data_IF_699816216379
#
_entry.id   IF_699816216379
#
_cell.length_a   1.000
_cell.length_b   1.000
_cell.length_c   1.000
_cell.angle_alpha   90.00
_cell.angle_beta   90.00
_cell.angle_gamma   90.00
#
_symmetry.space_group_name_H-M   'P 1'
#
loop_
_entity.id
_entity.type
_entity.pdbx_description
1 polymer ?
#
# COMPACT_ATOMS: atom_id res chain seq x y z
N UNK A 1 14.06 57.21 -16.70
CA UNK A 1 13.41 56.28 -17.43
C UNK A 1 12.60 55.13 -16.75
N UNK A 2 11.39 54.81 -16.91
CA UNK A 2 10.57 54.07 -17.10
C UNK A 2 10.17 53.00 -17.65
N UNK A 3 10.64 51.57 -17.44
CA UNK A 3 10.45 50.92 -18.12
C UNK A 3 9.54 49.93 -18.16
N UNK A 4 8.34 49.76 -18.78
CA UNK A 4 6.98 48.96 -18.93
C UNK A 4 7.38 47.25 -19.19
N UNK A 5 7.23 46.58 -18.26
CA UNK A 5 7.05 45.17 -18.90
C UNK A 5 5.77 44.55 -18.93
N UNK A 6 5.45 43.81 -20.17
CA UNK A 6 3.84 43.52 -20.15
C UNK A 6 3.98 42.09 -20.27
N UNK A 7 3.09 41.20 -19.81
CA UNK A 7 3.32 39.90 -20.22
C UNK A 7 1.95 39.36 -20.65
N UNK A 8 2.28 38.91 -22.21
CA UNK A 8 0.66 38.16 -22.97
C UNK A 8 0.23 37.27 -22.44
N UNK A 9 -1.31 36.90 -22.33
CA UNK A 9 -1.71 35.48 -22.15
C UNK A 9 -2.96 35.25 -22.51
N UNK A 10 -3.07 34.52 -23.71
CA UNK A 10 -4.14 34.36 -24.43
C UNK A 10 -5.01 35.48 -24.71
N UNK A 11 -4.08 36.64 -24.89
CA UNK A 11 -4.78 37.57 -25.89
C UNK A 11 -5.53 38.73 -24.85
N UNK A 12 -4.65 38.88 -23.88
CA UNK A 12 -5.78 40.10 -23.18
C UNK A 12 -4.34 40.57 -22.23
N UNK A 13 -4.41 41.81 -22.73
CA UNK A 13 -3.11 43.08 -22.30
C UNK A 13 -3.49 43.05 -20.83
N UNK A 14 -2.84 42.94 -20.08
CA UNK A 14 -3.28 43.33 -18.24
C UNK A 14 -1.79 44.51 -17.70
N UNK A 15 -2.13 45.72 -17.46
CA UNK A 15 -1.46 46.45 -16.74
C UNK A 15 -0.72 46.24 -15.31
N UNK A 16 0.16 45.75 -14.96
CA UNK A 16 0.25 45.95 -13.52
C UNK A 16 1.04 47.41 -13.33
N UNK A 17 -0.21 48.11 -12.02
CA UNK A 17 0.73 49.27 -11.13
C UNK A 17 1.52 48.67 -9.72
N UNK A 18 2.66 48.66 -9.53
CA UNK A 18 3.67 49.11 -8.59
C UNK A 18 3.46 49.95 -7.12
N UNK A 19 2.90 50.40 -6.54
CA UNK A 19 2.32 51.37 -5.53
C UNK A 19 3.60 50.93 -4.49
N UNK A 20 4.63 51.52 -4.61
CA UNK A 20 5.79 51.00 -3.14
C UNK A 20 5.61 51.95 -2.21
N UNK A 21 5.45 51.78 -0.83
CA UNK A 21 5.18 52.54 0.19
C UNK A 21 5.43 51.36 1.28
N UNK A 22 6.46 51.35 2.00
CA UNK A 22 6.79 51.20 3.26
C UNK A 22 7.02 52.30 4.28
N UNK A 23 6.48 51.88 5.70
CA UNK A 23 6.37 52.57 6.84
C UNK A 23 7.19 51.70 7.90
N UNK A 24 8.40 52.32 8.38
CA UNK A 24 9.59 51.40 9.69
C UNK A 24 8.54 50.99 11.00
N UNK A 25 9.32 50.21 11.72
CA UNK A 25 8.79 49.66 12.94
C UNK A 25 8.84 50.64 14.22
N UNK A 26 8.07 49.89 15.25
CA UNK A 26 7.90 50.08 16.71
C UNK A 26 7.14 48.94 17.26
N UNK A 27 7.85 48.59 18.46
CA UNK A 27 7.04 47.20 19.45
C UNK A 27 7.13 48.27 20.59
N UNK A 28 6.04 47.88 21.76
CA UNK A 28 6.26 46.63 22.29
C UNK A 28 4.74 46.05 22.71
N UNK A 29 4.75 45.11 23.36
CA UNK A 29 3.43 44.02 23.76
C UNK A 29 2.63 44.65 24.92
N UNK A 30 1.33 44.35 25.54
CA UNK A 30 0.89 42.69 25.74
C UNK A 30 -0.10 41.94 24.74
N UNK A 31 -0.53 40.42 25.30
CA UNK A 31 -1.44 39.77 25.11
C UNK A 31 -2.87 39.99 26.13
N UNK A 32 -3.84 39.65 26.06
CA UNK A 32 -4.43 38.45 25.46
C UNK A 32 -6.10 38.42 24.59
N UNK A 33 -6.47 37.47 23.74
CA UNK A 33 -7.56 36.34 24.27
C UNK A 33 -7.56 35.98 22.92
N UNK A 34 -8.33 34.22 22.98
CA UNK A 34 -8.82 33.30 22.42
C UNK A 34 -10.02 33.86 22.04
N UNK A 35 -10.12 33.38 20.09
CA UNK A 35 -11.70 32.63 19.70
C UNK A 35 -11.67 32.31 18.40
N UNK A 36 -12.33 31.38 18.44
CA UNK A 36 -12.08 30.63 17.04
C UNK A 36 -12.76 31.20 15.79
N UNK A 37 -11.89 30.42 14.61
CA UNK A 37 -12.54 30.97 13.42
C UNK A 37 -13.21 29.65 12.52
N UNK A 38 -14.31 30.44 12.39
CA UNK A 38 -15.49 29.45 11.30
C UNK A 38 -14.75 29.98 9.84
N UNK A 39 -14.70 28.61 9.12
CA UNK A 39 -14.37 28.23 7.70
C UNK A 39 -15.72 29.12 6.69
N UNK A 40 -14.90 30.24 6.44
CA UNK A 40 -15.89 30.48 5.17
C UNK A 40 -16.04 29.86 3.93
N UNK A 41 -16.81 29.23 3.49
CA UNK A 41 -17.03 28.56 2.07
C UNK A 41 -16.71 29.56 1.01
N UNK A 42 -15.95 29.01 -0.36
CA UNK A 42 -15.63 29.93 -1.27
C UNK A 42 -17.12 29.59 -2.37
N UNK A 43 -17.60 30.88 -2.55
CA UNK A 43 -18.64 31.13 -4.05
C UNK A 43 -17.97 29.96 -5.13
N UNK A 44 -18.93 28.83 -5.83
CA UNK A 44 -19.10 28.89 -7.24
C UNK A 44 -19.78 29.94 -7.83
N UNK A 45 -20.15 30.09 -9.19
CA UNK A 45 -20.45 30.75 -9.80
C UNK A 45 -22.24 30.05 -10.71
N UNK A 46 -23.00 31.06 -10.38
CA UNK A 46 -24.38 30.48 -11.18
C UNK A 46 -24.41 30.50 -12.66
N UNK A 47 -25.21 29.51 -12.72
CA UNK A 47 -25.79 29.71 -14.29
C UNK A 47 -27.70 30.07 -14.01
N UNK A 48 -28.28 30.41 -14.57
CA UNK A 48 -29.78 30.93 -13.92
C UNK A 48 -30.31 29.96 -14.98
N UNK A 49 -31.46 29.79 -14.88
CA UNK A 49 -32.52 29.87 -15.70
C UNK A 49 -33.69 29.10 -14.60
N UNK A 50 -34.70 30.32 -15.14
CA UNK A 50 -35.92 30.21 -14.03
C UNK A 50 -36.91 29.39 -14.30
N UNK A 51 -37.65 28.71 -12.86
CA UNK A 51 -39.27 29.64 -13.58
C UNK A 51 -39.98 28.98 -11.86
N UNK A 52 -40.73 30.17 -11.74
CA UNK A 52 -41.93 30.10 -10.76
C UNK A 52 -42.11 29.15 -9.58
N UNK A 53 -43.13 30.27 -8.81
CA UNK A 53 -43.03 29.98 -7.64
C UNK A 53 -44.42 29.28 -7.08
N UNK A 54 -45.28 28.41 -6.59
CA UNK A 54 -46.10 27.52 -6.24
C UNK A 54 -46.59 27.36 -4.19
N UNK A 55 -47.06 27.92 -3.47
CA UNK A 55 -47.53 27.44 -2.06
C UNK A 55 -48.16 25.89 -1.47
N UNK A 56 -47.54 25.52 -0.73
CA UNK A 56 -48.36 25.10 0.32
C UNK A 56 -49.21 24.07 0.13
N UNK A 57 -49.33 22.63 0.98
CA UNK A 57 -50.40 22.18 1.70
C UNK A 57 -50.04 20.48 2.21
N UNK A 58 -50.79 20.23 3.41
CA UNK A 58 -50.65 19.22 4.38
C UNK A 58 -50.63 18.33 3.85
N UNK A 59 -51.01 16.94 4.70
CA UNK A 59 -52.25 15.73 5.17
C UNK A 59 -52.53 14.46 3.86
N UNK A 60 -51.66 13.37 4.22
CA UNK A 60 -53.00 12.18 4.32
C UNK A 60 -53.31 11.80 2.75
N UNK A 61 -52.58 10.44 2.67
CA UNK A 61 -53.49 9.43 1.73
C UNK A 61 -52.58 8.20 1.00
N UNK A 62 -52.59 7.30 2.25
CA UNK A 62 -52.12 5.65 1.85
C UNK A 62 -53.28 5.42 0.53
N UNK A 63 -52.57 5.23 -0.99
CA UNK A 63 -53.03 3.98 -1.24
C UNK A 63 -52.11 4.68 -2.80
N UNK A 64 -51.87 3.15 -2.86
CA UNK A 64 -50.84 2.42 -4.21
C UNK A 64 -50.31 3.53 -4.82
N UNK A 65 -48.84 2.81 -4.71
CA UNK A 65 -47.26 3.06 -5.55
C UNK A 65 -47.22 1.63 -5.58
N UNK A 66 -47.36 1.07 -6.98
CA UNK A 66 -46.93 0.16 -7.94
C UNK A 66 -45.71 0.62 -7.98
N UNK A 67 -44.75 -0.59 -7.18
CA UNK A 67 -43.46 -0.86 -7.48
C UNK A 67 -43.20 -1.29 -8.42
N UNK A 68 -42.99 0.11 -9.47
CA UNK A 68 -41.91 -0.75 -10.64
C UNK A 68 -40.97 -1.18 -10.41
N UNK A 69 -40.64 -2.62 -10.15
CA UNK A 69 -39.78 -3.56 -10.49
C UNK A 69 -39.23 -3.96 -11.77
N UNK A 70 -38.62 -2.68 -12.06
CA UNK A 70 -37.91 -2.55 -13.26
C UNK A 70 -36.19 -3.48 -12.80
N UNK A 71 -36.43 -4.62 -12.15
CA UNK A 71 -35.26 -5.42 -11.80
C UNK A 71 -35.27 -6.19 -13.10
N UNK A 72 -33.69 -5.84 -14.27
CA UNK A 72 -33.66 -6.40 -15.55
C UNK A 72 -33.83 -7.87 -15.08
N UNK A 73 -34.02 -8.86 -16.25
CA UNK A 73 -34.21 -10.16 -15.89
C UNK A 73 -33.17 -10.69 -15.74
N UNK A 74 -31.63 -10.28 -15.80
CA UNK A 74 -30.33 -10.68 -15.59
C UNK A 74 -29.90 -10.00 -14.44
N UNK A 75 -30.90 -9.42 -13.60
CA UNK A 75 -30.53 -9.37 -11.93
C UNK A 75 -31.37 -10.00 -11.31
N UNK A 76 -32.53 -10.51 -11.27
CA UNK A 76 -33.09 -11.90 -10.51
C UNK A 76 -32.52 -13.12 -11.16
N UNK A 77 -32.52 -13.63 -11.75
CA UNK A 77 -31.75 -14.47 -12.68
C UNK A 77 -29.97 -14.51 -12.10
N UNK A 78 -29.53 -13.86 -11.43
CA UNK A 78 -28.05 -13.26 -10.92
C UNK A 78 -28.24 -13.66 -9.54
N UNK A 79 -29.03 -12.99 -8.94
CA UNK A 79 -29.56 -12.99 -7.32
C UNK A 79 -29.81 -14.66 -6.97
N UNK A 80 -30.55 -15.32 -7.85
CA UNK A 80 -31.19 -16.52 -7.67
C UNK A 80 -29.73 -17.58 -8.46
N UNK A 81 -28.82 -17.32 -9.17
CA UNK A 81 -27.82 -17.88 -9.50
C UNK A 81 -26.80 -17.61 -8.34
N UNK A 82 -26.66 -16.61 -7.43
CA UNK A 82 -25.46 -16.24 -6.46
C UNK A 82 -26.56 -17.37 -5.30
N UNK A 83 -27.95 -17.18 -4.69
CA UNK A 83 -27.92 -17.86 -3.88
C UNK A 83 -28.08 -19.13 -4.15
N UNK A 84 -28.29 -19.86 -5.64
CA UNK A 84 -28.34 -21.38 -5.74
C UNK A 84 -26.24 -21.56 -5.80
N UNK A 85 -25.82 -21.17 -5.64
CA UNK A 85 -24.10 -21.15 -5.79
C UNK A 85 -23.97 -20.97 -3.67
N UNK A 86 -24.53 -20.20 -3.60
CA UNK A 86 -24.18 -20.13 -2.04
C UNK A 86 -24.47 -21.30 -1.44
N UNK A 87 -25.80 -21.77 -1.53
CA UNK A 87 -26.35 -23.41 -0.91
C UNK A 87 -25.42 -24.44 -1.44
N UNK A 88 -24.76 -24.29 -2.58
CA UNK A 88 -24.07 -25.47 -2.99
C UNK A 88 -22.47 -25.55 -2.50
N UNK A 89 -22.19 -23.94 -2.36
CA UNK A 89 -20.82 -24.52 -1.50
C UNK A 89 -21.22 -24.29 0.22
N UNK A 90 -21.89 -24.06 0.46
CA UNK A 90 -22.21 -24.41 2.05
C UNK A 90 -22.70 -26.18 2.24
N UNK A 91 -23.15 -26.49 1.24
CA UNK A 91 -23.20 -27.97 1.05
C UNK A 91 -21.60 -28.68 0.97
N UNK A 92 -20.98 -28.49 0.47
CA UNK A 92 -19.58 -28.63 -0.32
C UNK A 92 -18.96 -28.53 1.07
N UNK A 93 -18.72 -27.27 1.88
CA UNK A 93 -18.08 -27.27 3.37
C UNK A 93 -18.69 -27.86 4.27
N UNK A 94 -20.29 -27.99 4.15
CA UNK A 94 -20.33 -28.95 5.56
C UNK A 94 -19.78 -30.43 5.43
N UNK A 95 -19.92 -30.97 3.67
CA UNK A 95 -19.54 -32.38 3.65
C UNK A 95 -17.94 -32.48 3.71
N UNK A 96 -17.47 -31.27 3.45
CA UNK A 96 -15.76 -31.18 3.75
C UNK A 96 -15.52 -31.61 4.89
N UNK A 97 -16.07 -30.79 6.09
CA UNK A 97 -16.32 -30.70 7.21
C UNK A 97 -16.78 -32.17 7.89
N UNK A 98 -17.71 -32.78 7.40
CA UNK A 98 -18.12 -34.12 8.06
C UNK A 98 -17.03 -35.06 8.25
N UNK A 99 -16.51 -34.90 6.92
CA UNK A 99 -15.46 -36.05 6.07
C UNK A 99 -14.25 -35.90 7.10
N UNK A 100 -13.62 -34.36 7.15
CA UNK A 100 -12.38 -34.45 8.35
C UNK A 100 -12.64 -34.90 9.81
N UNK A 101 -13.98 -34.97 10.28
CA UNK A 101 -14.33 -34.93 11.49
C UNK A 101 -14.44 -36.80 11.43
N UNK A 102 -14.99 -37.40 10.51
CA UNK A 102 -14.50 -38.88 9.64
C UNK A 102 -13.18 -39.49 9.69
N UNK A 103 -12.11 -38.34 9.33
CA UNK A 103 -10.63 -38.68 9.21
C UNK A 103 -10.43 -38.74 11.04
N UNK A 104 -10.91 -37.83 11.59
CA UNK A 104 -10.64 -37.57 13.15
C UNK A 104 -10.90 -39.10 13.42
N UNK A 105 -11.75 -39.77 13.11
CA UNK A 105 -12.08 -40.97 14.36
C UNK A 105 -11.20 -42.18 14.12
N UNK A 106 -11.35 -42.21 12.78
CA UNK A 106 -10.65 -43.29 11.89
C UNK A 106 -8.83 -43.09 11.92
N UNK A 107 -8.65 -41.80 11.94
CA UNK A 107 -6.94 -41.93 12.06
C UNK A 107 -6.52 -40.81 13.16
N UNK A 108 -7.15 -40.33 14.18
CA UNK A 108 -6.74 -39.83 15.01
C UNK A 108 -6.85 -38.10 14.80
N UNK A 109 -6.66 -37.42 15.82
CA UNK A 109 -7.16 -35.57 15.69
C UNK A 109 -5.92 -35.20 14.71
N UNK A 110 -4.60 -35.40 15.17
CA UNK A 110 -3.57 -34.89 13.90
C UNK A 110 -3.78 -34.68 12.50
N UNK A 111 -4.74 -36.38 12.14
CA UNK A 111 -4.91 -36.35 10.84
C UNK A 111 -5.97 -35.24 9.78
N UNK A 112 -7.10 -34.79 11.05
CA UNK A 112 -7.84 -34.21 10.59
C UNK A 112 -7.63 -33.11 10.70
N UNK A 113 -6.74 -32.53 12.11
CA UNK A 113 -5.84 -31.26 11.69
C UNK A 113 -5.11 -30.89 10.27
N UNK A 114 -4.81 -31.62 10.09
CA UNK A 114 -3.80 -31.55 8.74
C UNK A 114 -4.93 -31.63 7.36
N UNK A 115 -5.65 -32.41 7.68
CA UNK A 115 -6.12 -32.27 6.12
C UNK A 115 -7.81 -30.82 6.62
N UNK A 116 -7.95 -30.05 7.27
CA UNK A 116 -9.07 -29.03 7.45
C UNK A 116 -7.96 -27.83 7.22
N UNK A 117 -6.52 -27.64 7.70
CA UNK A 117 -5.64 -27.09 7.63
C UNK A 117 -5.21 -27.27 6.17
N UNK A 118 -4.84 -28.08 5.31
CA UNK A 118 -5.28 -27.89 4.08
C UNK A 118 -6.22 -27.91 3.22
N UNK A 119 -7.49 -27.91 3.81
CA UNK A 119 -8.81 -27.12 2.97
C UNK A 119 -8.91 -25.38 3.54
N UNK A 120 -8.35 -25.44 4.26
CA UNK A 120 -8.44 -23.90 4.59
C UNK A 120 -7.27 -22.97 3.78
N UNK A 121 -6.49 -23.41 3.38
CA UNK A 121 -5.42 -22.96 2.35
C UNK A 121 -5.70 -23.23 0.94
N UNK A 122 -6.87 -24.21 0.83
CA UNK A 122 -7.18 -24.33 -0.76
C UNK A 122 -8.51 -23.32 -1.00
N UNK A 123 -9.14 -22.81 0.16
CA UNK A 123 -10.68 -21.97 0.04
C UNK A 123 -9.73 -20.68 0.71
N UNK A 124 -8.87 -20.68 1.18
CA UNK A 124 -8.11 -18.89 1.04
C UNK A 124 -7.54 -18.61 0.08
N UNK A 125 -6.61 -19.38 -0.78
CA UNK A 125 -6.61 -19.47 -1.76
C UNK A 125 -7.20 -19.08 -2.76
N UNK A 126 -8.56 -19.58 -2.74
CA UNK A 126 -9.33 -19.69 -3.92
C UNK A 126 -9.93 -18.26 -3.73
N UNK A 127 -10.29 -18.00 -2.33
CA UNK A 127 -10.59 -16.17 -2.16
C UNK A 127 -9.87 -14.93 -2.72
N UNK A 128 -8.36 -15.27 -2.84
CA UNK A 128 -7.41 -14.68 -3.70
C UNK A 128 -7.56 -14.76 -5.12
N UNK A 129 -7.95 -16.20 -5.62
CA UNK A 129 -8.70 -16.48 -6.84
C UNK A 129 -9.64 -15.68 -7.70
N UNK A 130 -9.97 -14.57 -7.30
CA UNK A 130 -11.39 -13.80 -7.97
C UNK A 130 -10.28 -12.98 -9.33
N UNK A 131 -9.16 -13.00 -9.35
CA UNK A 131 -8.83 -11.80 -10.10
C UNK A 131 -7.81 -12.85 -11.41
N UNK A 132 -7.74 -14.22 -11.42
CA UNK A 132 -6.83 -14.89 -12.59
C UNK A 132 -6.96 -16.10 -13.04
N UNK A 133 -8.85 -16.16 -12.46
CA UNK A 133 -9.91 -17.48 -13.06
C UNK A 133 -9.57 -17.76 -14.65
N UNK A 134 -8.83 -16.94 -15.50
CA UNK A 134 -8.87 -17.24 -17.25
C UNK A 134 -7.53 -18.31 -17.09
N UNK A 135 -6.56 -18.24 -16.53
CA UNK A 135 -5.05 -18.92 -16.89
C UNK A 135 -5.57 -20.47 -16.60
N UNK A 136 -6.21 -20.36 -14.94
CA UNK A 136 -5.95 -21.59 -14.74
C UNK A 136 -6.95 -22.85 -15.63
N UNK A 137 -8.31 -21.72 -15.70
CA UNK A 137 -9.49 -22.63 -16.63
C UNK A 137 -9.10 -23.24 -18.19
N UNK A 138 -7.79 -22.23 -18.49
CA UNK A 138 -6.94 -22.59 -19.95
C UNK A 138 -6.52 -23.64 -19.73
N UNK A 139 -5.68 -24.37 -18.34
CA UNK A 139 -4.79 -25.12 -18.33
C UNK A 139 -5.97 -26.38 -17.96
N UNK A 140 -6.78 -25.93 -17.11
CA UNK A 140 -7.84 -27.15 -17.15
C UNK A 140 -8.94 -27.74 -18.10
N UNK A 141 -9.29 -26.90 -19.01
CA UNK A 141 -9.76 -27.46 -20.45
C UNK A 141 -8.62 -27.83 -21.00
N UNK A 142 -7.03 -27.39 -20.98
CA UNK A 142 -6.41 -28.62 -21.46
C UNK A 142 -6.24 -29.83 -21.03
N UNK A 143 -6.07 -30.09 -19.96
CA UNK A 143 -6.22 -31.54 -19.35
C UNK A 143 -7.17 -31.88 -19.26
N UNK A 144 -8.53 -31.63 -19.66
CA UNK A 144 -10.06 -32.02 -20.12
C UNK A 144 -9.97 -32.79 -21.52
N UNK A 145 -9.52 -31.43 -22.41
CA UNK A 145 -9.77 -32.07 -23.53
C UNK A 145 -9.13 -33.53 -24.07
N UNK A 146 -8.11 -33.22 -23.28
CA UNK A 146 -6.94 -35.09 -23.77
C UNK A 146 -8.38 -35.88 -23.21
N UNK A 147 -8.65 -37.33 -24.21
CA UNK A 147 -9.45 -38.44 -23.75
C UNK A 147 -8.90 -39.65 -22.72
N UNK A 148 -7.89 -38.40 -21.84
CA UNK A 148 -7.30 -39.49 -21.09
C UNK A 148 -7.50 -39.74 -19.90
N UNK A 149 -8.50 -38.90 -19.04
CA UNK A 149 -9.44 -38.39 -17.88
C UNK A 149 -10.43 -39.32 -17.86
N UNK A 150 -10.51 -40.41 -16.39
CA UNK A 150 -11.97 -41.42 -16.80
C UNK A 150 -12.98 -40.21 -15.88
N UNK A 151 -14.37 -40.18 -16.17
CA UNK A 151 -15.24 -39.46 -15.38
C UNK A 151 -15.72 -40.04 -14.19
N UNK A 152 -15.36 -41.06 -13.70
CA UNK A 152 -15.72 -42.16 -12.56
C UNK A 152 -14.23 -42.22 -11.75
N UNK A 153 -14.80 -41.99 -10.29
CA UNK A 153 -14.24 -41.37 -9.58
C UNK A 153 -14.06 -43.52 -8.50
N UNK A 154 -12.44 -43.75 -8.91
CA UNK A 154 -12.06 -45.16 -8.70
C UNK A 154 -11.11 -44.65 -7.65
N UNK A 155 -11.85 -44.51 -6.42
CA UNK A 155 -11.13 -44.59 -5.13
C UNK A 155 -9.39 -44.10 -4.82
N UNK A 156 -8.80 -45.00 -4.66
CA UNK A 156 -7.21 -44.43 -4.29
C UNK A 156 -6.57 -44.83 -5.42
N UNK A 157 -6.84 -45.12 -6.43
CA UNK A 157 -6.14 -45.46 -7.79
C UNK A 157 -5.93 -44.24 -8.44
N UNK A 158 -4.69 -43.94 -9.00
CA UNK A 158 -4.16 -42.69 -10.22
C UNK A 158 -4.88 -43.18 -11.37
N UNK A 159 -5.07 -44.11 -11.98
CA UNK A 159 -5.00 -44.82 -13.01
C UNK A 159 -6.30 -45.76 -12.94
N UNK A 160 -7.46 -45.83 -14.09
CA UNK A 160 -8.16 -46.91 -13.96
C UNK A 160 -8.39 -47.23 -15.56
N UNK A 161 -8.40 -48.64 -15.80
CA UNK A 161 -8.86 -49.06 -17.55
C UNK A 161 -10.44 -48.90 -17.59
N UNK A 162 -10.15 -48.20 -19.00
CA UNK A 162 -11.81 -48.61 -19.40
C UNK A 162 -11.99 -48.27 -20.74
N UNK A 163 -12.95 -49.35 -21.33
CA UNK A 163 -12.69 -49.63 -22.34
C UNK A 163 -11.49 -49.83 -23.20
N UNK A 164 -11.02 -50.91 -22.37
CA UNK A 164 -8.99 -51.23 -22.81
C UNK A 164 -7.98 -50.34 -22.91
N UNK A 165 -8.33 -48.91 -22.80
CA UNK A 165 -6.95 -47.81 -22.19
C UNK A 165 -7.13 -47.80 -20.95
N UNK A 166 -6.01 -47.28 -20.35
CA UNK A 166 -5.88 -47.25 -19.44
C UNK A 166 -5.82 -45.21 -19.09
N UNK A 167 -6.70 -44.62 -18.26
CA UNK A 167 -6.82 -43.17 -18.04
C UNK A 167 -6.94 -42.66 -16.47
N UNK A 168 -6.37 -42.10 -16.68
CA UNK A 168 -5.91 -40.78 -15.07
C UNK A 168 -7.63 -40.75 -14.68
N UNK A 169 -7.32 -41.04 -13.25
CA UNK A 169 -8.61 -40.80 -12.55
C UNK A 169 -8.72 -39.29 -12.09
N UNK A 170 -9.67 -38.77 -11.73
CA UNK A 170 -9.82 -37.32 -11.31
C UNK A 170 -9.26 -37.49 -10.36
N UNK A 171 -8.79 -38.28 -9.16
CA UNK A 171 -7.54 -38.15 -8.27
C UNK A 171 -6.53 -37.75 -8.80
N UNK A 172 -5.53 -38.30 -9.73
CA UNK A 172 -4.55 -37.85 -9.88
C UNK A 172 -4.33 -36.36 -10.75
N UNK A 173 -5.77 -35.98 -11.18
CA UNK A 173 -5.74 -34.77 -11.57
C UNK A 173 -5.67 -33.56 -10.44
N UNK A 174 -6.95 -33.89 -9.31
CA UNK A 174 -7.05 -33.06 -8.07
C UNK A 174 -5.34 -32.84 -7.30
N UNK A 175 -4.41 -34.02 -7.63
CA UNK A 175 -3.22 -33.89 -7.12
C UNK A 175 -2.41 -33.08 -7.78
N UNK A 176 -2.39 -33.35 -9.14
CA UNK A 176 -1.70 -32.48 -10.01
C UNK A 176 -2.13 -31.01 -10.14
N UNK A 177 -3.02 -30.48 -10.15
CA UNK A 177 -3.83 -29.01 -9.43
C UNK A 177 -3.02 -28.87 -8.39
N UNK A 178 -2.92 -29.40 -7.08
CA UNK A 178 -2.34 -29.37 -6.06
C UNK A 178 -1.16 -28.41 -6.08
N UNK A 179 -0.18 -29.98 -6.81
CA UNK A 179 1.20 -29.57 -6.74
C UNK A 179 1.35 -28.30 -7.30
N UNK A 180 1.24 -28.14 -8.63
CA UNK A 180 1.04 -26.94 -9.54
C UNK A 180 0.93 -26.38 -9.56
N UNK A 181 -0.40 -26.13 -8.34
CA UNK A 181 -0.23 -24.65 -7.46
C UNK A 181 0.50 -24.08 -6.64
N UNK A 182 1.16 -25.28 -6.10
CA UNK A 182 2.33 -25.13 -4.89
C UNK A 182 3.13 -24.74 -5.68
N UNK A 183 3.64 -25.02 -6.99
CA UNK A 183 4.52 -24.73 -8.22
C UNK A 183 4.39 -23.42 -8.19
N UNK A 184 3.57 -23.24 -8.95
CA UNK A 184 2.94 -21.39 -8.87
C UNK A 184 2.94 -20.72 -8.32
N UNK A 185 2.61 -20.92 -6.95
CA UNK A 185 3.04 -20.32 -6.04
C UNK A 185 4.38 -19.76 -5.48
N UNK A 186 5.26 -20.75 -5.47
CA UNK A 186 6.72 -20.81 -5.52
C UNK A 186 7.45 -19.90 -6.53
N UNK A 187 6.85 -20.23 -7.81
CA UNK A 187 7.21 -19.07 -8.72
C UNK A 187 7.04 -17.47 -8.38
N UNK A 188 5.69 -17.49 -8.63
CA UNK A 188 5.13 -15.99 -8.34
C UNK A 188 5.44 -15.01 -7.00
N UNK A 189 6.15 -15.77 -6.09
CA UNK A 189 6.71 -14.74 -5.33
C UNK A 189 8.01 -14.48 -5.49
N UNK A 190 8.34 -13.10 -5.83
CA UNK A 190 10.11 -13.06 -6.00
C UNK A 190 10.70 -13.63 -4.71
N UNK A 191 11.06 -14.47 -4.62
CA UNK A 191 12.24 -15.06 -3.69
C UNK A 191 13.33 -13.72 -3.36
N UNK A 192 13.00 -12.79 -1.86
CA UNK A 192 14.25 -11.73 -2.37
C UNK A 192 15.70 -12.41 -2.41
N UNK A 193 16.71 -11.74 -3.15
CA UNK A 193 17.67 -12.14 -3.53
C UNK A 193 18.68 -11.19 -2.96
N UNK A 194 19.58 -11.63 -2.41
CA UNK A 194 20.36 -11.02 -1.43
C UNK A 194 21.20 -10.13 -2.50
N UNK A 195 21.07 -8.80 -2.17
CA UNK A 195 21.76 -8.02 -3.03
C UNK A 195 23.24 -7.52 -2.57
N UNK A 196 24.51 -7.63 -2.98
CA UNK A 196 25.60 -6.84 -2.31
C UNK A 196 25.29 -5.21 -2.80
N UNK A 197 25.40 -4.09 -1.58
CA UNK A 197 25.19 -2.78 -1.74
C UNK A 197 26.69 -2.26 -2.02
N UNK A 198 25.88 -1.18 -3.64
CA UNK A 198 27.21 -0.64 -3.59
C UNK A 198 27.59 0.30 -2.65
N UNK A 199 29.03 0.85 -2.77
CA UNK A 199 29.60 1.80 -2.10
C UNK A 199 28.83 3.43 -2.07
N UNK A 200 28.93 4.04 -1.09
CA UNK A 200 28.56 4.96 -1.04
C UNK A 200 28.83 5.86 -1.76
N UNK A 201 28.99 7.11 -2.90
CA UNK A 201 29.38 8.44 -3.48
C UNK A 201 29.43 9.18 -2.98
N UNK A 202 30.49 9.98 -2.83
CA UNK A 202 31.10 11.33 -1.75
C UNK A 202 31.52 12.41 -2.83
N UNK A 203 32.27 13.79 -2.55
CA UNK A 203 32.75 14.41 -3.42
C UNK A 203 33.48 14.04 -4.34
N UNK A 204 34.57 13.32 -4.19
CA UNK A 204 35.37 12.81 -4.96
C UNK A 204 34.90 12.02 -5.69
N UNK A 205 33.70 11.26 -5.78
CA UNK A 205 33.43 10.36 -7.00
C UNK A 205 32.88 10.96 -8.15
N UNK A 206 33.17 10.05 -8.95
CA UNK A 206 32.67 10.37 -10.34
C UNK A 206 30.91 10.52 -10.69
N UNK A 207 30.36 11.09 -11.54
CA UNK A 207 29.30 10.64 -11.76
C UNK A 207 29.18 9.34 -12.35
N UNK A 208 27.98 8.44 -12.12
CA UNK A 208 27.18 7.50 -12.77
C UNK A 208 27.43 7.84 -14.15
N UNK A 209 26.93 6.88 -15.64
CA UNK A 209 26.40 7.25 -16.46
C UNK A 209 25.12 7.77 -16.13
N UNK A 210 24.97 9.07 -16.99
CA UNK A 210 23.25 9.51 -16.87
C UNK A 210 22.08 9.92 -18.18
N UNK A 211 21.01 9.07 -18.08
CA UNK A 211 20.51 8.72 -19.16
C UNK A 211 20.83 7.83 -19.96
N UNK A 212 21.64 6.76 -19.65
CA UNK A 212 21.94 5.87 -20.81
C UNK A 212 21.10 5.14 -21.40
N UNK A 213 19.80 4.65 -20.45
CA UNK A 213 18.38 3.65 -20.22
C UNK A 213 18.52 3.07 -19.25
N UNK A 214 19.74 2.76 -18.38
CA UNK A 214 19.70 2.36 -17.09
C UNK A 214 18.65 3.24 -16.05
N UNK A 215 18.03 2.51 -15.24
CA UNK A 215 17.30 3.18 -14.21
C UNK A 215 18.01 3.13 -13.04
N UNK A 216 17.31 4.32 -12.21
CA UNK A 216 19.20 4.30 -11.30
C UNK A 216 18.24 5.33 -10.08
N UNK A 217 18.04 4.34 -9.12
CA UNK A 217 17.21 5.10 -7.65
C UNK A 217 18.42 6.22 -7.04
N UNK A 218 18.87 7.36 -6.95
CA UNK A 218 19.62 7.87 -6.11
C UNK A 218 19.18 8.21 -4.58
N UNK A 219 20.03 7.18 -3.53
CA UNK A 219 19.57 7.09 -2.50
C UNK A 219 20.81 7.54 -0.93
N UNK A 220 20.19 7.88 0.00
CA UNK A 220 20.82 7.57 0.99
C UNK A 220 20.51 6.59 1.97
N UNK A 221 21.31 5.71 2.46
CA UNK A 221 21.42 4.22 3.29
C UNK A 221 20.35 4.58 4.24
N UNK A 222 20.65 5.76 5.35
CA UNK A 222 20.12 6.15 6.76
C UNK A 222 19.23 7.27 6.46
N UNK A 223 18.73 7.45 5.30
CA UNK A 223 17.27 8.73 4.87
C UNK A 223 15.54 8.19 4.66
N UNK A 224 15.23 7.73 6.07
CA UNK A 224 13.99 7.27 5.82
C UNK A 224 13.03 7.42 4.51
N UNK A 225 12.91 8.73 4.03
CA UNK A 225 12.24 9.33 3.03
C UNK A 225 13.13 8.27 1.69
N UNK A 226 14.34 7.84 1.66
CA UNK A 226 14.99 7.14 0.39
C UNK A 226 14.40 5.26 0.56
N UNK A 227 14.76 5.34 1.84
CA UNK A 227 13.91 4.03 2.55
C UNK A 227 12.76 3.33 2.02
N UNK A 228 11.86 4.17 1.57
CA UNK A 228 10.64 4.08 1.12
C UNK A 228 10.41 3.51 -0.01
N UNK A 229 11.22 3.83 -0.90
CA UNK A 229 11.46 3.96 -2.20
C UNK A 229 12.28 2.77 -2.23
N UNK A 230 13.41 2.25 -1.54
CA UNK A 230 13.92 1.13 -1.49
C UNK A 230 13.33 0.04 -0.90
N UNK A 231 12.31 -0.12 0.25
CA UNK A 231 11.33 -1.14 0.88
C UNK A 231 10.66 -1.27 -0.82
N UNK A 232 9.87 -0.30 -1.67
CA UNK A 232 8.72 -0.95 -2.52
C UNK A 232 10.14 -1.13 -3.68
N UNK A 233 11.21 -0.78 -4.32
CA UNK A 233 11.94 -1.67 -4.81
C UNK A 233 12.27 -2.66 -5.20
N UNK A 234 12.49 -3.43 -3.19
CA UNK A 234 12.97 -4.89 -2.92
C UNK A 234 11.66 -5.68 -3.12
N UNK A 235 10.90 -5.08 -2.40
CA UNK A 235 9.65 -6.08 -1.94
C UNK A 235 8.62 -6.20 -3.76
N UNK A 236 8.85 -5.03 -4.53
CA UNK A 236 8.45 -5.65 -6.05
C UNK A 236 9.28 -6.53 -6.61
N UNK A 237 10.39 -7.23 -6.38
CA UNK A 237 11.35 -7.54 -6.91
C UNK A 237 12.38 -6.95 -8.06
N UNK A 238 12.27 -5.88 -7.82
CA UNK A 238 13.03 -4.95 -8.79
C UNK A 238 14.28 -4.45 -8.62
N UNK A 239 15.22 -5.06 -7.79
CA UNK A 239 16.77 -5.56 -7.75
C UNK A 239 17.71 -5.17 -8.62
N UNK A 240 17.31 -5.92 -9.64
CA UNK A 240 18.04 -6.00 -10.87
C UNK A 240 17.72 -4.89 -11.99
N UNK A 241 16.44 -4.66 -11.50
CA UNK A 241 15.46 -3.01 -12.95
C UNK A 241 16.21 -1.78 -12.49
N UNK A 242 16.04 -1.77 -11.05
CA UNK A 242 16.51 -0.56 -10.26
C UNK A 242 17.95 -0.04 -9.80
N UNK A 243 18.60 0.09 -10.52
CA UNK A 243 20.22 0.30 -9.30
C UNK A 243 20.26 1.33 -8.52
N UNK A 244 20.88 1.20 -7.32
CA UNK A 244 21.04 2.04 -6.18
C UNK A 244 22.54 2.96 -5.76
N UNK A 245 22.21 3.90 -6.31
CA UNK A 245 23.10 4.96 -6.53
C UNK A 245 22.76 5.78 -5.01
N UNK A 246 23.95 5.48 -3.95
CA UNK A 246 24.43 5.64 -2.39
C UNK A 246 24.86 6.76 -2.63
N UNK A 247 24.34 8.22 -2.03
CA UNK A 247 25.26 9.47 -1.91
C UNK A 247 25.58 9.45 -0.32
N UNK A 248 26.75 10.32 -0.12
CA UNK A 248 27.27 11.03 1.07
C UNK A 248 26.61 12.06 1.06
N UNK A 249 25.19 12.37 2.17
CA UNK A 249 24.61 13.52 2.34
C UNK A 249 25.18 14.91 3.05
N UNK A 250 26.59 14.51 3.52
CA UNK A 250 27.48 15.42 4.50
C UNK A 250 28.60 15.83 3.45
N UNK A 251 29.01 14.65 2.73
CA UNK A 251 30.29 14.76 1.33
C UNK A 251 29.45 14.69 0.39
N UNK A 252 28.36 15.22 -0.51
CA UNK A 252 27.96 14.75 -0.96
C UNK A 252 28.36 15.37 -2.74
N UNK A 253 28.81 14.41 -3.98
CA UNK A 253 29.06 15.04 -5.03
C UNK A 253 28.22 16.02 -5.75
N UNK A 254 28.64 17.50 -5.85
CA UNK A 254 28.35 18.80 -6.51
C UNK A 254 27.70 18.31 -8.21
N UNK A 255 28.03 17.19 -8.86
CA UNK A 255 27.42 16.30 -10.11
C UNK A 255 25.63 16.60 -9.55
N UNK A 256 25.86 16.02 -8.38
CA UNK A 256 23.96 14.52 -8.15
C UNK A 256 23.67 16.34 -8.15
N UNK A 257 23.63 17.55 -7.88
CA UNK A 257 22.76 18.63 -8.12
C UNK A 257 22.84 19.54 -9.36
N UNK A 258 23.85 19.43 -10.27
CA UNK A 258 24.28 20.05 -10.68
C UNK A 258 23.71 19.21 -12.28
N UNK A 259 23.54 17.99 -12.49
CA UNK A 259 23.34 16.82 -13.47
C UNK A 259 21.89 16.11 -13.57
N UNK A 260 22.21 15.50 -12.28
CA UNK A 260 21.34 14.56 -11.95
C UNK A 260 19.64 15.15 -11.63
N UNK A 261 19.75 15.67 -10.24
CA UNK A 261 18.71 16.31 -9.40
C UNK A 261 18.68 17.80 -8.98
N UNK A 262 18.66 18.64 -9.35
CA UNK A 262 18.11 20.31 -9.14
C UNK A 262 17.94 20.63 -7.79
N UNK A 263 16.45 19.31 -7.53
CA UNK A 263 16.04 19.95 -5.89
C UNK A 263 17.09 19.44 -4.77
N UNK A 264 18.48 18.65 -5.40
CA UNK A 264 19.49 18.42 -4.16
C UNK A 264 18.78 17.92 -2.89
N UNK A 265 18.15 16.64 -2.77
CA UNK A 265 17.72 15.89 -2.43
C UNK A 265 17.60 14.33 -2.41
N UNK A 266 17.47 13.51 -1.70
CA UNK A 266 17.02 12.37 -2.03
C UNK A 266 15.66 11.43 -1.20
N UNK A 267 14.60 10.68 -2.10
CA UNK A 267 14.91 10.39 -3.17
C UNK A 267 14.83 10.61 -4.07
N UNK A 268 16.08 10.32 -5.08
CA UNK A 268 15.31 10.41 -6.34
C UNK A 268 15.56 9.34 -7.50
N UNK A 269 14.81 9.17 -8.19
CA UNK A 269 14.19 8.39 -9.35
C UNK A 269 14.26 8.52 -10.99
N UNK A 270 16.28 8.29 -11.22
CA UNK A 270 15.93 8.13 -13.37
C UNK A 270 15.81 7.27 -13.70
N UNK A 271 14.82 7.48 -14.90
CA UNK A 271 13.73 6.26 -15.63
C UNK A 271 13.09 7.46 -16.63
N UNK A 272 13.14 6.61 -17.81
CA UNK A 272 12.86 7.21 -19.03
C UNK A 272 13.23 8.75 -19.57
N UNK A 273 14.68 9.04 -19.36
CA UNK A 273 14.85 10.15 -19.44
C UNK A 273 14.98 11.31 -18.76
N UNK A 274 14.15 11.03 -17.34
CA UNK A 274 13.43 12.21 -16.55
C UNK A 274 14.00 11.66 -15.21
N UNK A 275 14.29 12.41 -14.61
CA UNK A 275 14.52 12.32 -12.93
C UNK A 275 13.12 12.69 -12.36
N UNK A 276 12.56 12.06 -11.38
CA UNK A 276 11.59 12.26 -10.45
C UNK A 276 11.85 12.22 -8.97
N UNK A 277 11.47 12.87 -8.27
CA UNK A 277 11.66 13.64 -7.07
C UNK A 277 10.47 12.87 -5.85
N UNK A 278 10.29 13.38 -4.97
CA UNK A 278 8.95 12.94 -3.77
C UNK A 278 9.14 11.34 -3.54
N UNK A 279 9.31 11.20 -2.41
CA UNK A 279 9.38 9.83 -1.84
C UNK A 279 7.75 9.07 -2.39
N UNK A 280 6.99 10.02 -1.47
CA UNK A 280 5.39 9.20 -2.14
C UNK A 280 4.95 9.40 -3.35
N UNK A 281 5.11 10.04 -4.02
CA UNK A 281 5.11 10.01 -5.88
C UNK A 281 5.96 8.78 -6.57
N UNK A 282 7.59 8.73 -5.87
CA UNK A 282 7.98 7.78 -6.32
C UNK A 282 7.64 6.08 -5.80
N UNK A 283 7.08 6.38 -5.07
CA UNK A 283 6.67 4.59 -4.30
C UNK A 283 5.21 4.49 -5.06
N UNK A 284 4.34 5.76 -5.51
CA UNK A 284 3.16 4.98 -6.49
C UNK A 284 3.70 5.26 -8.53
N UNK A 285 4.67 5.80 -7.98
CA UNK A 285 5.50 5.39 -9.96
C UNK A 285 5.97 4.38 -10.04
N UNK A 286 6.59 3.92 -8.92
CA UNK A 286 7.49 2.30 -8.93
C UNK A 286 5.75 1.18 -9.25
N UNK A 287 5.07 1.65 -8.17
CA UNK A 287 3.76 0.45 -7.97
C UNK A 287 2.86 0.64 -9.58
N UNK A 288 3.42 1.68 -10.24
CA UNK A 288 2.33 1.80 -11.13
C UNK A 288 3.14 1.89 -12.88
N UNK A 289 4.09 1.27 -12.85
CA UNK A 289 4.99 1.65 -14.31
C UNK A 289 5.73 0.45 -14.18
N UNK A 290 6.22 -0.59 -13.00
CA UNK A 290 7.11 -1.68 -12.73
C UNK A 290 6.41 -2.26 -12.67
N UNK A 291 6.21 -3.80 -13.01
CA UNK A 291 5.79 -5.11 -12.74
C UNK A 291 5.89 -5.41 -10.92
N UNK A 292 5.64 -6.61 -11.05
CA UNK A 292 5.75 -7.39 -9.13
C UNK A 292 4.28 -6.88 -8.55
N UNK A 293 4.16 -7.70 -7.35
CA UNK A 293 3.00 -7.50 -6.56
C UNK A 293 2.57 -6.04 -6.61
N UNK A 294 0.89 -5.70 -6.78
CA UNK A 294 0.53 -4.55 -6.37
C UNK A 294 0.35 -4.38 -5.04
N UNK A 295 0.82 -2.96 -5.24
CA UNK A 295 1.02 -2.69 -2.99
C UNK A 295 -0.12 -1.43 -3.08
N UNK A 296 -0.72 -1.22 -3.78
CA UNK A 296 -1.98 -0.33 -3.53
C UNK A 296 -3.28 -0.97 -4.15
N UNK A 297 -4.88 -0.38 -3.79
CA UNK A 297 -5.87 -0.82 -4.14
C UNK A 297 -6.46 -0.43 -5.06
N UNK A 298 -6.61 -1.69 -6.21
CA UNK A 298 -7.32 -1.13 -7.38
C UNK A 298 -8.98 -1.14 -7.53
N UNK A 299 -9.51 -2.01 -7.08
CA UNK A 299 -10.89 -2.26 -7.11
C UNK A 299 -11.68 -2.18 -5.63
N UNK A 300 -11.20 -1.41 -4.88
CA UNK A 300 -12.02 -1.42 -3.48
C UNK A 300 -11.60 0.15 -3.42
N UNK A 301 -12.69 0.78 -3.32
CA UNK A 301 -12.69 2.58 -3.57
C UNK A 301 -12.40 3.07 -2.26
N UNK A 302 -12.88 2.12 -0.87
CA UNK A 302 -12.98 2.11 0.35
C UNK A 302 -11.64 2.08 0.90
N UNK A 303 -10.71 1.34 0.81
CA UNK A 303 -9.51 0.92 1.00
C UNK A 303 -8.64 1.88 0.07
N UNK A 304 -9.19 2.46 -0.90
CA UNK A 304 -8.32 3.36 -1.85
C UNK A 304 -8.05 5.21 -1.05
N UNK A 305 -9.44 5.02 -1.38
CA UNK A 305 -9.67 6.67 -0.17
C UNK A 305 -9.01 6.47 1.33
N UNK A 306 -9.39 5.55 2.26
CA UNK A 306 -8.54 5.38 2.89
C UNK A 306 -6.96 5.55 3.21
N UNK A 307 -6.45 4.89 2.29
CA UNK A 307 -5.13 5.17 1.84
C UNK A 307 -4.97 6.27 1.42
N UNK A 308 -5.36 6.58 0.88
CA UNK A 308 -4.65 8.18 0.38
C UNK A 308 -4.94 9.25 1.62
N UNK A 309 -5.98 9.46 1.96
CA UNK A 309 -6.24 10.03 3.18
C UNK A 309 -4.81 9.64 4.60
N UNK A 310 -4.24 8.64 4.37
CA UNK A 310 -3.16 8.35 5.20
C UNK A 310 -2.18 8.86 5.16
N UNK A 311 -1.95 8.13 3.39
CA UNK A 311 -0.57 9.06 3.06
C UNK A 311 -0.69 10.69 2.88
N UNK A 312 -1.61 10.88 3.07
CA UNK A 312 -1.84 12.66 2.65
C UNK A 312 -1.20 12.68 4.60
N UNK A 313 -1.92 12.25 5.47
CA UNK A 313 -1.59 12.15 6.91
C UNK A 313 0.12 12.27 7.24
N UNK A 314 1.16 11.04 6.61
CA UNK A 314 2.39 11.10 6.81
C UNK A 314 3.30 12.24 7.22
N UNK A 315 2.41 13.33 6.52
CA UNK A 315 3.73 14.46 6.60
C UNK A 315 3.68 15.56 8.02
N UNK A 316 1.95 15.21 8.58
CA UNK A 316 1.24 15.61 9.82
C UNK A 316 1.88 14.90 10.51
N UNK A 317 1.76 13.49 10.66
CA UNK A 317 2.63 12.23 11.59
C UNK A 317 3.86 12.68 11.77
N UNK A 318 4.99 12.48 10.73
CA UNK A 318 6.34 12.93 10.50
C UNK A 318 6.34 14.45 11.23
N UNK A 319 5.82 15.34 10.95
CA UNK A 319 6.29 16.95 11.53
C UNK A 319 5.96 17.27 12.92
N UNK A 320 4.68 16.16 13.12
CA UNK A 320 4.88 16.25 14.64
C UNK A 320 5.30 15.82 15.50
N UNK A 321 5.81 14.93 15.71
CA UNK A 321 7.11 13.88 16.42
C UNK A 321 8.58 14.35 15.82
N UNK A 322 8.85 15.07 14.97
CA UNK A 322 10.00 15.51 14.81
C UNK A 322 10.30 17.04 15.36
N UNK A 323 9.18 17.84 15.37
CA UNK A 323 9.08 19.19 15.95
C UNK A 323 8.48 18.82 17.61
N UNK A 324 8.36 17.99 18.02
CA UNK A 324 8.17 17.29 19.87
C UNK A 324 9.10 16.83 20.43
N UNK A 325 10.40 16.45 19.97
CA UNK A 325 11.56 16.10 20.68
C UNK A 325 12.31 16.95 20.78
N UNK A 326 12.31 18.88 20.45
CA UNK A 326 12.55 19.80 21.83
C UNK A 326 11.36 20.24 22.74
N UNK A 327 10.73 19.28 22.73
CA UNK A 327 9.62 19.99 23.72
C UNK A 327 8.77 18.66 24.61
N UNK A 328 7.41 18.66 24.11
CA UNK A 328 6.74 17.63 24.97
C UNK A 328 6.47 16.38 23.70
N UNK A 329 8.00 15.48 23.79
CA UNK A 329 7.82 14.25 22.63
C UNK A 329 6.86 13.20 23.01
N UNK A 330 6.85 13.23 24.70
CA UNK A 330 5.57 11.56 24.98
C UNK A 330 4.19 11.87 24.57
N UNK A 331 4.09 13.40 24.83
CA UNK A 331 2.21 13.91 24.49
C UNK A 331 2.47 13.79 23.08
N UNK A 332 3.10 14.01 22.12
CA UNK A 332 2.57 14.08 20.49
C UNK A 332 2.94 12.61 20.55
N UNK A 333 4.32 11.94 20.99
CA UNK A 333 3.81 10.04 20.71
C UNK A 333 2.50 10.29 20.82
N UNK A 334 1.94 9.85 22.08
CA UNK A 334 0.84 9.09 22.59
C UNK A 334 -0.46 9.80 20.68
N UNK A 335 -0.75 11.11 20.70
CA UNK A 335 -1.85 11.44 20.04
C UNK A 335 -1.63 11.21 18.70
N UNK A 336 0.29 10.75 18.08
CA UNK A 336 0.14 10.50 16.87
C UNK A 336 0.13 8.69 16.90
N UNK A 337 0.84 8.15 18.01
CA UNK A 337 0.27 6.71 17.96
C UNK A 337 -0.88 6.24 18.04
N UNK A 338 -1.48 6.79 19.13
CA UNK A 338 -3.12 6.37 18.92
C UNK A 338 -4.14 6.84 17.57
N UNK A 339 -3.51 7.71 16.89
CA UNK A 339 -4.00 8.00 15.78
C UNK A 339 -3.93 6.63 14.70
N UNK A 340 -2.93 6.02 14.83
CA UNK A 340 -2.35 5.02 14.10
C UNK A 340 -3.26 3.76 14.40
N UNK A 341 -3.21 3.82 15.85
CA UNK A 341 -3.60 2.46 16.40
C UNK A 341 -4.80 2.57 16.07
N UNK A 342 -5.72 3.11 15.61
CA UNK A 342 -7.15 3.87 15.76
C UNK A 342 -7.07 3.32 13.94
N UNK A 343 -6.55 3.75 12.89
CA UNK A 343 -6.17 3.63 11.50
C UNK A 343 -6.27 2.08 11.51
N UNK A 344 -5.20 1.17 12.26
CA UNK A 344 -4.73 0.02 12.02
C UNK A 344 -6.50 -1.03 12.58
N UNK A 345 -7.26 -0.32 13.00
CA UNK A 345 -8.51 -1.42 13.39
C UNK A 345 -9.84 -1.06 12.39
N UNK A 346 -9.36 -0.46 11.44
CA UNK A 346 -10.49 -0.07 10.18
C UNK A 346 -10.55 -1.36 9.16
N UNK A 347 -9.78 -2.15 9.08
CA UNK A 347 -10.10 -3.29 8.45
C UNK A 347 -9.41 -4.57 9.08
N UNK A 348 -10.13 -5.63 9.22
CA UNK A 348 -9.97 -6.94 10.06
C UNK A 348 -9.39 -8.07 9.42
N UNK A 349 -9.65 -7.74 8.03
CA UNK A 349 -8.77 -8.82 7.15
C UNK A 349 -7.27 -8.91 7.30
N UNK A 350 -6.43 -8.38 8.11
CA UNK A 350 -4.85 -8.77 7.99
C UNK A 350 -4.40 -7.44 9.23
N UNK A 351 -3.24 -7.39 9.25
CA UNK A 351 -2.04 -6.55 10.51
C UNK A 351 -2.00 -5.28 9.73
N UNK A 352 -1.93 -5.52 8.48
CA UNK A 352 -1.81 -3.68 7.85
C UNK A 352 -3.11 -2.61 7.53
N UNK A 353 -2.27 -1.72 7.02
CA UNK A 353 -3.59 -0.66 7.47
C UNK A 353 -4.73 -0.42 6.23
N UNK A 354 -4.18 -1.28 5.24
CA UNK A 354 -5.60 -1.71 4.68
C UNK A 354 -5.70 -2.84 4.38
N UNK A 355 -5.53 -3.90 5.46
CA UNK A 355 -5.44 -5.13 5.83
C UNK A 355 -4.20 -6.15 5.64
N UNK A 356 -4.16 -6.05 3.72
CA UNK A 356 -3.54 -6.48 3.65
C UNK A 356 -1.75 -5.27 3.43
N UNK A 357 -0.69 -5.57 2.89
CA UNK A 357 0.43 -5.31 2.90
C UNK A 357 0.57 -4.08 2.01
N UNK A 358 0.83 -2.89 1.93
CA UNK A 358 0.70 -1.72 1.34
C UNK A 358 1.90 -0.70 0.93
N UNK A 359 1.54 0.11 0.22
CA UNK A 359 1.99 1.32 -0.02
C UNK A 359 2.13 2.08 1.05
N UNK A 360 1.34 2.51 2.02
CA UNK A 360 0.71 3.03 3.14
C UNK A 360 1.37 2.34 4.29
N UNK A 361 1.67 1.02 4.59
CA UNK A 361 2.64 0.63 5.47
C UNK A 361 4.32 0.94 4.87
N UNK A 362 4.45 0.68 3.86
CA UNK A 362 5.91 1.52 3.52
C UNK A 362 5.88 2.71 3.41
N UNK A 363 5.39 3.81 3.52
CA UNK A 363 5.38 5.12 3.73
C UNK A 363 5.26 5.39 5.28
N UNK A 364 4.81 4.67 6.84
CA UNK A 364 5.33 4.97 7.76
C UNK A 364 6.48 3.99 8.20
N UNK A 365 6.62 3.05 8.43
CA UNK A 365 8.12 2.18 8.77
C UNK A 365 9.03 2.85 8.97
N UNK A 366 9.58 3.31 7.88
CA UNK A 366 11.19 4.21 8.18
C UNK A 366 10.50 5.00 9.52
N UNK A 367 9.66 5.70 9.22
CA UNK A 367 9.84 6.77 10.84
C UNK A 367 9.31 6.17 11.75
N UNK A 368 8.56 5.51 12.02
CA UNK A 368 8.19 4.54 13.29
C UNK A 368 9.46 3.83 13.88
N UNK A 369 10.39 2.94 12.82
CA UNK A 369 11.54 2.34 13.44
C UNK A 369 12.21 3.21 13.75
N UNK A 370 12.35 4.55 13.35
CA UNK A 370 13.54 5.19 13.86
C UNK A 370 12.84 5.68 15.27
N UNK A 371 11.77 6.76 15.05
CA UNK A 371 10.98 7.11 16.19
C UNK A 371 10.88 6.07 17.66
N UNK A 372 10.64 5.08 17.39
CA UNK A 372 10.57 3.45 18.30
C UNK A 372 11.49 3.86 19.43
N UNK A 373 12.82 3.31 17.86
CA UNK A 373 14.30 3.37 18.98
C UNK A 373 15.15 4.88 19.37
N UNK A 374 14.38 6.45 18.84
CA UNK A 374 14.67 6.88 19.99
C UNK A 374 13.81 7.29 20.66
N UNK A 375 12.58 7.31 20.98
CA UNK A 375 11.81 7.78 22.02
C UNK A 375 11.94 6.76 23.18
N UNK A 376 12.06 5.27 22.62
CA UNK A 376 12.70 4.45 24.06
C UNK A 376 14.38 4.50 24.27
N UNK A 377 15.17 5.15 23.79
CA UNK A 377 16.69 5.08 24.31
C UNK A 377 16.83 6.68 25.18
N UNK A 378 16.08 7.36 24.46
CA UNK A 378 16.22 9.15 25.08
C UNK A 378 14.96 9.25 26.06
N UNK A 379 13.82 8.69 25.70
CA UNK A 379 12.68 9.44 26.42
C UNK A 379 12.24 8.78 27.15
N UNK A 380 12.71 7.58 27.53
CA UNK A 380 12.34 6.05 28.01
C UNK A 380 10.79 5.83 27.29
N UNK A 381 10.41 5.98 26.38
CA UNK A 381 8.94 5.72 26.52
C UNK A 381 8.60 4.46 24.93
N UNK A 382 7.67 3.97 25.32
CA UNK A 382 7.73 2.33 24.57
C UNK A 382 6.08 2.72 23.84
N UNK A 383 6.40 3.25 22.09
CA UNK A 383 5.50 3.64 21.54
C UNK A 383 4.00 2.31 21.41
N UNK A 384 4.66 1.27 21.81
CA UNK A 384 3.89 0.03 21.47
C UNK A 384 2.59 -0.50 22.98
N UNK A 385 3.22 0.04 24.05
CA UNK A 385 2.49 -0.13 25.25
C UNK A 385 0.89 0.53 24.97
N UNK A 386 -0.12 -0.05 25.43
CA UNK A 386 -1.54 0.17 25.41
C UNK A 386 -1.90 0.11 23.97
N UNK A 387 -1.10 -0.27 22.88
CA UNK A 387 -1.13 -0.35 21.32
C UNK A 387 -1.12 -1.29 20.21
N UNK A 388 -2.04 -2.29 21.05
CA UNK A 388 -2.22 -3.86 20.82
C UNK A 388 -1.81 -3.57 19.17
N UNK A 389 -2.95 -3.37 18.10
CA UNK A 389 -2.86 -3.34 16.82
C UNK A 389 -1.56 -2.61 16.45
N UNK A 390 -0.88 -1.90 16.70
CA UNK A 390 0.75 -1.08 16.32
C UNK A 390 1.73 -2.28 16.72
N UNK A 391 1.36 -3.09 17.62
CA UNK A 391 2.24 -3.93 18.19
C UNK A 391 2.48 -5.29 17.32
N UNK A 392 1.18 -5.37 16.70
CA UNK A 392 1.33 -6.50 15.68
C UNK A 392 1.50 -6.44 14.56
N UNK A 393 1.29 -5.14 13.80
CA UNK A 393 2.00 -4.14 13.05
C UNK A 393 2.96 -4.02 12.56
N UNK A 394 3.83 -4.32 13.40
CA UNK A 394 5.18 -3.74 13.81
C UNK A 394 5.97 -5.52 13.72
N UNK A 395 5.55 -6.24 14.42
CA UNK A 395 6.30 -7.52 14.30
C UNK A 395 5.85 -8.17 12.94
N UNK A 396 5.01 -8.00 11.72
CA UNK A 396 4.82 -8.50 10.81
C UNK A 396 5.03 -8.10 9.61
N UNK A 397 5.39 -6.64 9.91
CA UNK A 397 6.35 -5.94 9.34
C UNK A 397 7.84 -6.35 9.16
N UNK A 398 8.60 -6.32 10.72
CA UNK A 398 9.83 -7.16 10.42
C UNK A 398 10.09 -8.33 10.03
N UNK A 399 8.94 -8.97 9.80
CA UNK A 399 9.21 -10.71 8.90
C UNK A 399 9.13 -10.26 7.49
N UNK A 400 9.25 -9.02 7.25
CA UNK A 400 9.54 -8.88 5.36
C UNK A 400 10.82 -8.68 5.50
N UNK A 401 11.57 -9.67 4.85
CA UNK A 401 12.73 -9.68 4.32
C UNK A 401 13.22 -8.19 3.48
N UNK A 402 12.53 -7.71 2.69
CA UNK A 402 11.66 -6.68 1.31
C UNK A 402 12.68 -5.15 2.50
N UNK A 403 11.78 -5.27 3.79
CA UNK A 403 11.85 -4.37 4.86
C UNK A 403 13.24 -4.66 5.46
N UNK A 404 13.42 -5.94 6.42
CA UNK A 404 14.00 -5.50 6.95
C UNK A 404 16.21 -5.83 6.65
N UNK A 405 16.50 -5.71 5.49
CA UNK A 405 17.81 -5.64 4.82
C UNK A 405 18.14 -3.96 4.56
N UNK A 406 17.21 -3.28 4.78
CA UNK A 406 17.14 -1.63 4.65
C UNK A 406 17.14 -1.20 6.09
N UNK A 407 17.14 -1.91 6.40
CA UNK A 407 17.17 -0.81 8.79
C UNK A 407 18.77 -0.91 8.23
N UNK A 408 18.39 0.86 9.05
CA UNK A 408 19.87 1.26 9.79
C UNK A 408 20.11 0.81 10.95
N UNK A 409 21.42 1.11 11.19
CA UNK A 409 21.87 0.98 12.73
C UNK A 409 21.21 1.18 13.83
N UNK A 410 20.76 0.92 14.74
CA UNK A 410 19.81 1.49 15.88
C UNK A 410 21.19 2.57 16.47
N UNK A 411 22.09 2.32 17.07
CA UNK A 411 23.00 2.93 17.79
C UNK A 411 23.28 4.57 17.03
N UNK A 412 24.18 4.13 15.80
CA UNK A 412 24.24 5.15 14.82
C UNK A 412 23.21 6.28 14.45
N UNK A 413 21.83 5.82 14.47
CA UNK A 413 20.30 6.67 14.01
C UNK A 413 20.27 7.19 15.82
N UNK A 414 20.44 6.86 16.68
CA UNK A 414 20.29 7.51 18.08
C UNK A 414 21.30 8.46 18.05
N UNK A 415 22.35 7.87 17.84
CA UNK A 415 23.67 9.40 17.54
C UNK A 415 23.56 10.65 16.65
N UNK A 416 22.65 10.07 15.44
CA UNK A 416 22.74 11.04 15.23
C UNK A 416 21.64 11.64 15.57
N UNK A 417 20.21 11.44 15.98
CA UNK A 417 19.42 11.97 16.45
C UNK A 417 19.58 12.96 17.95
N UNK A 418 20.11 12.67 18.77
CA UNK A 418 20.89 13.51 19.86
C UNK A 418 21.45 14.32 19.04
N UNK A 419 22.46 14.47 18.13
CA UNK A 419 23.32 15.53 17.72
C UNK A 419 22.31 16.81 16.83
N UNK A 420 21.17 16.24 16.38
CA UNK A 420 20.22 16.95 15.27
C UNK A 420 19.55 17.67 16.43
N UNK A 421 18.68 17.19 17.14
CA UNK A 421 17.74 17.60 17.71
C UNK A 421 17.65 18.18 19.28
N UNK A 422 18.38 17.53 19.95
CA UNK A 422 18.86 17.68 21.25
C UNK A 422 20.23 18.76 21.61
N UNK A 423 21.37 18.76 20.49
CA UNK A 423 22.62 19.22 21.12
C UNK A 423 22.65 20.66 20.55
N UNK A 424 21.32 20.95 19.54
CA UNK A 424 21.47 22.58 18.97
C UNK A 424 20.47 23.38 20.20
N UNK A 425 20.77 22.94 21.52
CA UNK A 425 20.56 23.88 22.58
C UNK A 425 21.51 25.55 22.84
#
# INVERSE_FOLDING_TARGET
>A
MMGTASVIHNGVHIHLKLNSRLPRLSSPYPSPNWSRPHFVHNHIVSVRTEEKRGDSASCDGISNVEISHDDSPEKIKGREAYAASAKTVALWVCAAVAFGIGVGFKDGVGKATEFISGMYRVFTGTKLVSRQAVCLCSSFQLLQSATYVSATYDGNRFFTFQDGVRKATPLLLTVAVIELSDVAFAVDFPTYQHEELPPTLDSTSSPPPLFDGTTRLYVNYSCPFAQRVWITRNYKGLQDKIKLVPINLQNRPDWYKEKVYPGNKVPALEHNGKVIGESLDLIKYIDSNFEGPSLFPKDDPERKKFGEELLTYVDTFTGSLYRSFKGDAVKAADEQFDYLENALKKFDDGPYFLGQFSLVDIAYIPFIERFQVFLSDVFKYDITAGRPKLAAWFEEINKIEAYKVTKTDPKELVAFYKKRFLEQQ
#
